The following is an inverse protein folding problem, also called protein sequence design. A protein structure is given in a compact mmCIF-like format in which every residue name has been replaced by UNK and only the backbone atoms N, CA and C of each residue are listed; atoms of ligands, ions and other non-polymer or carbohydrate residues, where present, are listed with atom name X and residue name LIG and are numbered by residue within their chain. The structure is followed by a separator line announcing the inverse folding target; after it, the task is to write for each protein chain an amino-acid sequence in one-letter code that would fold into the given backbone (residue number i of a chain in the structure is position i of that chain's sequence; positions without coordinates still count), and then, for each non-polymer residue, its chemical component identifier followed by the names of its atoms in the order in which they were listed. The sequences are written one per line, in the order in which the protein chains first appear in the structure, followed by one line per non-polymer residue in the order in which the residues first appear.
data_IF_876403876391
#
_entry.id   IF_876403876391
#
_cell.length_a   1.000
_cell.length_b   1.000
_cell.length_c   1.000
_cell.angle_alpha   90.00
_cell.angle_beta   90.00
_cell.angle_gamma   90.00
#
_symmetry.space_group_name_H-M   'P 1'
#
loop_
_entity.id
_entity.type
_entity.pdbx_description
1 polymer ?
#
# COMPACT_ATOMS: atom_id res chain seq x y z
N UNK A 1 18.96 26.93 -5.24
CA UNK A 1 19.65 27.28 -6.45
C UNK A 1 20.85 26.04 -7.28
N UNK A 2 21.73 25.87 -6.27
CA UNK A 2 22.54 24.95 -7.34
C UNK A 2 22.24 23.54 -6.85
N UNK A 3 20.85 23.11 -6.03
CA UNK A 3 20.48 22.14 -5.79
C UNK A 3 18.85 21.89 -6.22
N UNK A 4 18.36 23.26 -7.08
CA UNK A 4 17.53 22.89 -7.87
C UNK A 4 17.72 22.52 -9.22
N UNK A 5 18.62 23.08 -9.44
CA UNK A 5 18.92 23.16 -10.91
C UNK A 5 19.32 21.77 -10.73
N UNK A 6 19.98 21.43 -10.30
CA UNK A 6 20.68 19.55 -10.35
C UNK A 6 19.27 19.06 -10.40
N UNK A 7 18.21 19.00 -9.51
CA UNK A 7 16.98 18.18 -9.51
C UNK A 7 16.15 18.56 -10.93
N UNK A 8 16.83 19.47 -11.61
CA UNK A 8 15.63 19.64 -12.92
C UNK A 8 16.69 19.05 -14.26
N UNK A 9 17.98 19.32 -13.63
CA UNK A 9 18.81 18.02 -14.90
C UNK A 9 18.43 16.86 -14.49
N UNK A 10 18.18 16.46 -13.67
CA UNK A 10 17.64 14.92 -13.22
C UNK A 10 16.71 14.30 -13.65
N UNK A 11 15.66 15.07 -13.05
CA UNK A 11 14.37 15.11 -14.30
C UNK A 11 14.18 15.54 -15.59
N UNK A 12 14.75 16.22 -16.40
CA UNK A 12 15.72 15.99 -17.66
C UNK A 12 15.79 14.56 -18.06
N UNK A 13 17.12 14.31 -17.36
CA UNK A 13 17.85 13.18 -17.90
C UNK A 13 16.51 12.02 -17.95
N UNK A 14 15.88 12.23 -16.66
CA UNK A 14 15.13 11.19 -16.57
C UNK A 14 13.95 10.82 -17.56
N UNK A 15 13.53 12.10 -18.35
CA UNK A 15 12.40 12.18 -19.33
C UNK A 15 13.06 11.79 -20.45
N UNK A 16 14.13 12.26 -20.91
CA UNK A 16 15.03 12.03 -22.06
C UNK A 16 15.45 10.28 -22.09
N UNK A 17 15.67 9.48 -21.02
CA UNK A 17 16.04 7.71 -20.99
C UNK A 17 14.57 7.18 -20.80
N UNK A 18 13.44 7.73 -20.58
CA UNK A 18 11.87 7.21 -20.36
C UNK A 18 11.87 6.49 -22.06
N UNK A 19 11.44 5.15 -21.83
CA UNK A 19 11.16 4.49 -23.37
C UNK A 19 12.66 3.59 -23.50
N UNK A 20 13.71 3.94 -23.40
CA UNK A 20 14.45 3.19 -23.75
C UNK A 20 14.88 1.94 -23.06
N UNK A 21 15.43 1.05 -23.91
CA UNK A 21 15.72 -0.13 -23.52
C UNK A 21 16.88 -0.30 -22.83
N UNK A 22 17.19 -1.05 -21.72
CA UNK A 22 17.87 -1.38 -20.47
C UNK A 22 19.31 -2.65 -21.33
N UNK A 23 20.42 -1.80 -21.12
CA UNK A 23 21.37 -3.12 -21.36
C UNK A 23 21.99 -3.64 -20.09
N UNK A 24 22.59 -5.32 -20.22
CA UNK A 24 23.49 -5.45 -19.40
C UNK A 24 24.88 -4.76 -19.15
N UNK A 25 25.55 -4.40 -17.98
CA UNK A 25 26.47 -3.29 -17.39
C UNK A 25 25.76 -1.90 -17.65
N UNK A 26 24.85 -1.94 -17.83
CA UNK A 26 24.19 -0.15 -17.58
C UNK A 26 23.85 0.14 -15.93
N UNK A 27 24.40 1.53 -15.30
CA UNK A 27 24.12 1.99 -14.25
C UNK A 27 22.54 2.15 -14.25
N UNK A 28 21.76 1.85 -13.38
CA UNK A 28 20.29 1.98 -12.89
C UNK A 28 19.74 2.33 -11.71
N UNK A 29 19.01 2.69 -11.20
CA UNK A 29 18.30 3.38 -10.15
C UNK A 29 17.75 2.65 -9.97
N UNK A 30 16.77 2.13 -8.29
CA UNK A 30 15.73 1.70 -8.12
C UNK A 30 15.10 2.24 -7.01
N UNK A 31 13.82 2.93 -7.65
CA UNK A 31 12.73 3.41 -7.12
C UNK A 31 11.34 2.56 -6.47
N UNK A 32 11.18 3.00 -5.50
CA UNK A 32 10.44 2.28 -4.93
C UNK A 32 8.60 3.35 -5.40
N UNK A 33 8.14 2.76 -6.02
CA UNK A 33 7.19 3.43 -6.65
C UNK A 33 6.18 3.95 -6.10
N UNK A 34 5.83 3.32 -4.80
CA UNK A 34 5.00 4.16 -3.85
C UNK A 34 5.44 5.26 -2.59
N UNK A 35 6.49 4.88 -2.60
CA UNK A 35 7.29 5.90 -1.86
C UNK A 35 8.03 7.11 -2.42
N UNK A 36 8.89 7.01 -4.25
CA UNK A 36 9.32 7.52 -4.69
C UNK A 36 10.79 7.46 -4.02
N UNK A 37 11.38 7.16 -2.46
CA UNK A 37 12.65 6.59 -2.65
C UNK A 37 13.28 5.36 -2.96
N UNK A 38 14.42 6.05 -3.12
CA UNK A 38 15.14 5.12 -3.96
C UNK A 38 16.33 4.09 -2.73
N UNK A 39 16.35 2.57 -3.69
CA UNK A 39 17.22 1.62 -2.63
C UNK A 39 18.86 2.22 -2.45
N UNK A 40 19.31 2.41 -1.29
CA UNK A 40 20.61 2.54 -1.04
C UNK A 40 21.10 1.74 0.02
N UNK A 41 22.64 1.59 -0.62
CA UNK A 41 23.73 0.85 0.33
C UNK A 41 24.28 1.82 1.45
N UNK A 42 23.75 1.71 2.86
CA UNK A 42 24.71 2.27 3.60
C UNK A 42 26.02 2.34 3.51
N UNK A 43 26.86 3.27 3.58
CA UNK A 43 28.36 3.17 3.73
C UNK A 43 28.44 3.35 5.33
N UNK A 44 27.97 3.81 6.16
CA UNK A 44 28.41 3.71 7.97
C UNK A 44 27.55 3.13 8.37
N UNK A 45 26.00 2.58 8.15
CA UNK A 45 25.51 1.59 9.25
C UNK A 45 25.55 0.22 8.41
N UNK A 46 26.03 -0.77 9.40
CA UNK A 46 26.28 -2.21 9.32
C UNK A 46 24.74 -3.00 9.09
N UNK A 47 23.94 -3.98 9.02
CA UNK A 47 22.78 -4.77 8.78
C UNK A 47 22.41 -5.00 9.82
N UNK A 48 21.41 -4.42 10.91
CA UNK A 48 21.14 -5.51 12.04
C UNK A 48 21.42 -7.08 12.05
N UNK A 49 20.60 -7.54 11.02
CA UNK A 49 20.71 -9.38 10.89
C UNK A 49 21.96 -9.63 11.16
N UNK A 50 22.67 -9.21 10.29
CA UNK A 50 24.01 -9.78 9.81
C UNK A 50 25.30 -8.47 10.27
N UNK A 51 26.38 -8.42 11.03
CA UNK A 51 26.73 -7.37 11.13
C UNK A 51 27.99 -7.13 10.06
N UNK A 52 28.13 -7.88 9.27
CA UNK A 52 29.51 -8.38 8.51
C UNK A 52 28.98 -7.73 6.98
N UNK A 53 27.56 -6.82 6.93
CA UNK A 53 26.81 -6.67 5.93
C UNK A 53 26.73 -5.33 5.89
N UNK A 54 26.61 -4.47 4.94
CA UNK A 54 26.37 -3.30 5.57
C UNK A 54 24.40 -3.37 5.29
N UNK A 55 23.93 -1.90 5.78
CA UNK A 55 22.30 -2.04 5.95
C UNK A 55 22.09 -1.58 4.26
N UNK A 56 20.78 -1.96 3.55
CA UNK A 56 20.11 -1.19 2.95
C UNK A 56 18.77 -0.28 3.22
N UNK A 57 18.34 0.47 2.51
CA UNK A 57 17.94 1.41 3.42
C UNK A 57 16.92 2.01 2.10
N UNK A 58 15.81 3.09 2.27
CA UNK A 58 14.90 3.25 1.64
C UNK A 58 15.35 5.16 1.52
N UNK A 59 16.03 5.76 0.22
CA UNK A 59 16.12 7.48 0.88
C UNK A 59 15.52 8.19 -0.45
N UNK A 60 14.41 9.04 -0.07
CA UNK A 60 14.12 10.04 -1.08
C UNK A 60 16.13 10.78 -1.97
N UNK A 61 16.81 10.59 -1.27
CA UNK A 61 18.09 11.47 -2.17
C UNK A 61 18.55 10.58 -3.52
N UNK A 62 18.43 11.26 -4.27
CA UNK A 62 19.39 10.54 -5.68
C UNK A 62 20.99 10.71 -5.67
N UNK A 63 21.68 9.48 -4.56
CA UNK A 63 23.14 9.72 -4.59
C UNK A 63 24.10 8.55 -4.84
N UNK A 64 24.93 8.56 -5.05
CA UNK A 64 25.67 7.49 -5.54
C UNK A 64 25.35 6.44 -4.93
N UNK A 65 25.35 6.07 -3.47
CA UNK A 65 24.75 4.72 -3.19
C UNK A 65 23.49 4.17 -3.41
N UNK A 66 22.73 5.00 -4.26
CA UNK A 66 21.56 4.54 -5.30
C UNK A 66 21.78 3.59 -6.09
N UNK A 67 23.05 3.71 -7.03
CA UNK A 67 23.56 3.51 -7.77
C UNK A 67 23.95 1.49 -8.45
N UNK A 68 23.30 0.85 -9.54
CA UNK A 68 23.37 -0.54 -9.58
C UNK A 68 23.83 -0.96 -10.61
N UNK A 69 24.55 -1.68 -10.92
CA UNK A 69 24.65 -2.16 -12.15
C UNK A 69 23.94 -3.54 -12.88
N UNK A 70 23.29 -3.65 -13.95
CA UNK A 70 22.62 -4.42 -13.91
C UNK A 70 23.14 -5.62 -14.63
N UNK A 71 23.22 -7.12 -14.39
CA UNK A 71 24.04 -7.79 -14.49
C UNK A 71 23.39 -9.40 -14.77
N UNK A 72 24.07 -10.30 -16.07
CA UNK A 72 23.50 -10.91 -15.85
C UNK A 72 23.59 -12.19 -14.84
N UNK A 73 22.65 -12.88 -14.66
CA UNK A 73 22.96 -14.26 -13.90
C UNK A 73 24.07 -15.22 -14.26
N UNK A 74 23.64 -15.36 -15.73
CA UNK A 74 24.59 -16.62 -16.19
C UNK A 74 24.73 -16.04 -17.22
N UNK A 75 26.10 -16.63 -17.54
CA UNK A 75 27.12 -16.25 -18.91
C UNK A 75 26.49 -16.51 -20.15
N UNK A 76 25.43 -16.46 -20.21
CA UNK A 76 24.50 -16.31 -21.48
C UNK A 76 24.58 -15.20 -22.51
N UNK A 77 24.71 -13.94 -21.50
CA UNK A 77 24.56 -12.43 -22.08
C UNK A 77 25.60 -12.21 -21.68
N UNK A 78 26.32 -11.02 -21.98
CA UNK A 78 27.22 -10.34 -22.02
C UNK A 78 27.11 -8.95 -21.55
N UNK A 79 27.85 -7.66 -20.88
CA UNK A 79 27.80 -6.72 -20.70
C UNK A 79 27.66 -5.85 -22.30
N UNK A 80 26.58 -5.07 -22.85
CA UNK A 80 25.66 -4.19 -23.79
C UNK A 80 24.42 -4.90 -24.07
N UNK A 81 24.17 -6.40 -23.80
CA UNK A 81 23.05 -7.19 -24.54
C UNK A 81 21.60 -6.26 -23.64
N UNK A 82 20.64 -6.62 -24.43
CA UNK A 82 19.58 -6.41 -23.94
C UNK A 82 19.29 -7.13 -23.20
N UNK A 83 18.57 -6.97 -21.95
CA UNK A 83 17.93 -7.00 -20.67
C UNK A 83 16.06 -7.54 -21.34
N UNK A 84 15.77 -8.65 -21.20
CA UNK A 84 14.79 -9.29 -21.56
C UNK A 84 13.90 -9.42 -20.16
N UNK A 85 12.52 -9.50 -20.44
CA UNK A 85 11.88 -9.88 -19.37
C UNK A 85 11.90 -11.49 -19.01
N UNK A 86 11.68 -11.64 -17.86
CA UNK A 86 12.16 -12.83 -17.21
C UNK A 86 13.49 -13.58 -17.22
N UNK A 87 14.21 -12.58 -17.81
CA UNK A 87 15.77 -12.93 -17.26
C UNK A 87 16.28 -12.78 -16.22
N UNK A 88 17.49 -13.80 -15.05
CA UNK A 88 17.56 -13.65 -14.31
C UNK A 88 19.02 -12.30 -14.31
N UNK A 89 18.85 -11.79 -13.09
CA UNK A 89 19.50 -10.75 -13.18
C UNK A 89 20.27 -10.50 -12.15
N UNK A 90 21.48 -10.01 -11.59
CA UNK A 90 22.22 -9.73 -9.96
C UNK A 90 22.39 -8.07 -10.72
N UNK A 91 22.11 -7.68 -9.14
CA UNK A 91 22.75 -6.41 -9.22
C UNK A 91 23.67 -5.78 -8.35
N UNK A 92 24.88 -5.18 -8.99
CA UNK A 92 26.12 -4.95 -8.18
C UNK A 92 26.12 -3.57 -7.77
N UNK A 93 26.34 -3.32 -6.80
CA UNK A 93 26.99 -1.99 -6.19
C UNK A 93 27.53 -1.19 -6.69
N UNK A 94 27.24 0.30 -7.51
CA UNK A 94 28.25 1.02 -8.10
C UNK A 94 29.25 1.40 -7.00
N UNK A 95 28.61 1.81 -5.85
CA UNK A 95 29.90 2.16 -4.77
C UNK A 95 30.60 1.87 -4.15
N UNK A 96 30.05 0.08 -4.23
CA UNK A 96 31.20 -1.41 -3.31
C UNK A 96 31.09 -2.49 -4.99
N UNK A 97 32.04 -2.07 -5.64
CA UNK A 97 32.17 -2.71 -6.57
C UNK A 97 32.70 -4.32 -6.01
N UNK A 98 31.78 -5.38 -7.01
CA UNK A 98 31.93 -6.70 -6.48
C UNK A 98 31.24 -7.19 -5.12
N UNK A 99 30.32 -6.37 -4.50
CA UNK A 99 29.27 -6.52 -3.68
C UNK A 99 27.60 -6.38 -4.60
N UNK A 100 27.03 -7.25 -4.56
CA UNK A 100 25.91 -7.86 -4.56
C UNK A 100 24.13 -7.58 -3.69
N UNK A 101 23.10 -7.67 -4.09
CA UNK A 101 22.13 -7.16 -3.59
C UNK A 101 21.87 -8.89 -3.54
N UNK A 102 21.38 -9.00 -2.68
CA UNK A 102 21.23 -10.36 -2.02
C UNK A 102 20.19 -10.51 -0.95
N UNK A 103 18.63 -11.61 -0.42
CA UNK A 103 18.04 -11.74 0.43
C UNK A 103 18.54 -12.40 1.32
N UNK A 104 18.97 -12.03 3.02
CA UNK A 104 19.18 -12.52 3.84
C UNK A 104 18.22 -13.74 4.00
N UNK A 105 18.88 -14.87 5.08
CA UNK A 105 18.51 -16.39 5.32
C UNK A 105 17.49 -15.96 6.52
N UNK A 106 18.53 -15.32 7.75
CA UNK A 106 17.78 -14.55 8.93
C UNK A 106 16.70 -13.94 8.93
N UNK A 107 15.47 -14.48 9.71
CA UNK A 107 14.39 -13.68 9.64
C UNK A 107 14.66 -12.44 10.57
N UNK A 108 14.06 -11.30 10.16
CA UNK A 108 14.35 -10.20 11.39
C UNK A 108 13.61 -10.15 12.42
N UNK A 109 14.87 -10.32 13.33
CA UNK A 109 14.27 -9.85 14.49
C UNK A 109 14.50 -8.84 15.89
N UNK A 110 15.65 -7.75 14.96
CA UNK A 110 15.80 -7.12 15.88
C UNK A 110 14.86 -5.71 15.99
N UNK A 111 14.21 -5.27 14.80
CA UNK A 111 13.60 -4.79 14.27
C UNK A 111 12.13 -5.84 14.61
N UNK A 112 11.00 -5.03 14.91
CA UNK A 112 9.56 -5.54 15.07
C UNK A 112 9.32 -5.64 13.61
N UNK A 113 9.54 -6.63 12.88
CA UNK A 113 8.90 -6.78 11.23
C UNK A 113 7.45 -6.56 11.29
N UNK A 114 6.76 -5.92 10.80
CA UNK A 114 4.78 -5.79 10.37
C UNK A 114 4.45 -7.42 10.35
N UNK A 115 5.21 -7.91 9.53
CA UNK A 115 5.34 -9.42 8.69
C UNK A 115 6.25 -10.46 9.65
N UNK A 116 5.30 -11.50 10.20
CA UNK A 116 6.12 -12.73 10.75
C UNK A 116 7.45 -13.37 9.85
N UNK A 117 6.96 -13.54 8.53
CA UNK A 117 8.09 -13.84 7.06
C UNK A 117 8.65 -12.95 6.55
N UNK A 118 9.44 -11.80 7.00
CA UNK A 118 10.32 -11.04 6.51
C UNK A 118 11.59 -11.19 6.88
N UNK A 119 12.38 -11.24 5.48
CA UNK A 119 14.01 -11.04 5.54
C UNK A 119 14.11 -9.49 4.63
N UNK A 120 15.66 -9.61 5.18
CA UNK A 120 16.67 -8.19 4.99
C UNK A 120 17.16 -8.78 3.89
N UNK A 121 17.44 -7.17 2.94
CA UNK A 121 18.00 -7.18 1.73
C UNK A 121 19.07 -6.70 2.08
N UNK A 122 20.37 -7.56 1.56
CA UNK A 122 21.76 -6.96 2.09
C UNK A 122 22.74 -6.78 0.73
N UNK A 123 23.89 -6.04 0.59
CA UNK A 123 25.06 -6.62 -0.39
C UNK A 123 25.71 -7.82 0.84
N UNK A 124 26.15 -8.34 0.10
CA UNK A 124 26.75 -9.72 0.00
C UNK A 124 28.66 -9.68 -1.49
N UNK A 125 29.26 -10.09 -0.68
CA UNK A 125 30.80 -10.09 -1.36
C UNK A 125 30.74 -11.52 -2.23
N UNK A 126 31.15 -11.87 -3.09
CA UNK A 126 31.97 -12.18 -4.22
C UNK A 126 29.88 -13.20 -4.50
N UNK A 127 30.17 -14.02 -5.59
CA UNK A 127 28.48 -14.97 -6.08
C UNK A 127 28.61 -16.54 -5.07
N UNK A 128 28.61 -16.25 -3.51
CA UNK A 128 28.14 -17.74 -2.99
C UNK A 128 26.71 -18.14 -4.25
N UNK A 129 26.82 -18.96 -4.68
CA UNK A 129 25.69 -19.55 -5.47
C UNK A 129 24.29 -18.88 -4.96
N UNK A 130 23.70 -17.71 -5.33
CA UNK A 130 22.79 -17.62 -4.53
C UNK A 130 21.57 -18.92 -5.13
N UNK A 131 20.88 -19.13 -4.22
CA UNK A 131 19.30 -19.72 -4.07
C UNK A 131 18.21 -19.62 -5.17
N UNK A 132 17.22 -20.18 -5.55
CA UNK A 132 16.70 -19.29 -6.53
C UNK A 132 15.41 -18.28 -5.92
N UNK A 133 16.42 -17.30 -5.53
CA UNK A 133 14.92 -16.08 -5.59
C UNK A 133 15.69 -15.14 -7.04
N UNK A 134 14.32 -15.74 -8.09
CA UNK A 134 14.07 -14.82 -9.25
C UNK A 134 13.57 -13.18 -8.33
N UNK A 135 14.64 -11.96 -8.78
CA UNK A 135 13.77 -10.82 -8.18
C UNK A 135 13.04 -11.05 -10.01
N UNK A 136 12.28 -10.77 -9.85
CA UNK A 136 10.85 -10.40 -10.64
C UNK A 136 10.51 -8.90 -10.40
N UNK A 137 10.89 -7.72 -11.10
CA UNK A 137 10.39 -6.29 -10.63
C UNK A 137 8.65 -6.69 -10.47
N UNK A 138 8.16 -6.93 -9.44
CA UNK A 138 6.15 -7.16 -9.48
C UNK A 138 5.90 -5.82 -9.04
N UNK A 139 5.80 -4.97 -9.86
CA UNK A 139 4.85 -3.50 -9.58
C UNK A 139 3.27 -4.02 -9.43
N UNK A 140 3.37 -3.76 -7.90
CA UNK A 140 1.74 -3.92 -7.32
C UNK A 140 1.76 -2.84 -6.20
N UNK A 141 0.63 -2.03 -6.11
CA UNK A 141 -0.15 -1.30 -4.87
C UNK A 141 -1.15 -2.99 -4.27
N UNK A 142 -1.72 -2.64 -3.22
CA UNK A 142 -2.58 -4.36 -2.92
C UNK A 142 -3.80 -3.20 -2.60
N UNK A 143 -5.11 -3.96 -2.71
CA UNK A 143 -6.67 -3.84 -3.05
C UNK A 143 -6.73 -2.64 -1.70
N UNK A 144 -8.25 -2.58 -1.44
CA UNK A 144 -9.05 -1.92 -0.76
C UNK A 144 -10.69 -2.25 -1.37
N UNK A 145 -10.82 -3.17 0.04
CA UNK A 145 -12.46 -2.91 0.14
C UNK A 145 -12.97 -2.27 1.71
N UNK A 146 -13.62 -2.32 1.79
CA UNK A 146 -14.75 -1.65 2.69
C UNK A 146 -14.15 -2.44 4.40
N UNK A 147 -12.88 -2.76 4.97
CA UNK A 147 -12.60 -3.73 5.54
C UNK A 147 -11.34 -3.46 6.94
N UNK A 148 -11.24 -3.62 8.05
CA UNK A 148 -9.97 -3.00 8.51
C UNK A 148 -8.61 -4.12 8.00
N UNK A 149 -7.96 -2.90 8.21
CA UNK A 149 -6.52 -3.36 7.86
C UNK A 149 -6.13 -4.81 8.41
N UNK A 150 -5.52 -6.25 7.98
CA UNK A 150 -5.50 -7.30 8.90
C UNK A 150 -6.79 -7.73 9.36
N UNK A 151 -8.11 -7.23 9.48
CA UNK A 151 -8.85 -8.11 9.76
C UNK A 151 -10.31 -8.38 8.87
N UNK A 152 -10.95 -9.83 9.01
CA UNK A 152 -11.73 -10.70 8.47
C UNK A 152 -12.52 -9.71 7.86
N UNK A 153 -13.44 -9.45 6.74
CA UNK A 153 -13.97 -8.51 6.25
C UNK A 153 -15.62 -8.53 6.83
N UNK A 154 -15.99 -7.58 7.56
CA UNK A 154 -17.24 -8.18 8.16
C UNK A 154 -18.69 -6.93 7.20
N UNK A 155 -18.05 -6.30 6.30
CA UNK A 155 -18.97 -5.75 5.19
C UNK A 155 -19.01 -6.17 3.96
N UNK A 156 -20.26 -6.47 3.73
CA UNK A 156 -20.38 -6.52 2.09
C UNK A 156 -19.84 -5.42 0.93
N UNK A 157 -19.99 -5.34 -0.26
CA UNK A 157 -20.40 -4.30 -1.20
C UNK A 157 -21.30 -3.51 -0.84
N UNK A 158 -21.31 -2.43 -0.88
CA UNK A 158 -22.79 -1.78 -0.91
C UNK A 158 -22.26 -0.37 -1.68
N UNK A 159 -23.85 0.20 -1.82
CA UNK A 159 -23.64 1.70 -2.91
C UNK A 159 -24.14 2.87 -1.50
N UNK A 160 -22.84 3.87 -1.17
CA UNK A 160 -23.45 5.02 -0.77
C UNK A 160 -24.52 6.17 -1.23
N UNK A 161 -25.63 6.27 -0.76
CA UNK A 161 -26.28 7.37 -1.54
C UNK A 161 -26.22 8.68 -1.64
N UNK A 162 -26.10 9.34 -1.93
CA UNK A 162 -26.09 10.97 -1.54
C UNK A 162 -26.70 11.60 -2.19
N UNK A 163 -27.42 13.09 -1.18
CA UNK A 163 -28.23 13.68 -1.57
C UNK A 163 -27.91 14.37 -2.82
N UNK A 164 -28.80 14.44 -4.12
CA UNK A 164 -28.62 15.10 -4.58
C UNK A 164 -29.27 16.19 -4.70
N UNK A 165 -28.02 17.94 -4.36
CA UNK A 165 -28.95 18.98 -4.79
C UNK A 165 -29.44 19.81 -6.10
N UNK A 166 -30.98 19.39 -6.09
CA UNK A 166 -32.00 19.51 -7.35
C UNK A 166 -31.32 20.99 -7.63
N UNK A 167 -31.17 22.24 -7.36
CA UNK A 167 -30.23 23.26 -7.66
C UNK A 167 -29.06 23.12 -8.43
N UNK A 168 -28.14 22.34 -8.06
CA UNK A 168 -27.09 22.21 -9.10
C UNK A 168 -27.31 20.31 -9.28
N UNK A 169 -27.68 19.77 -10.35
CA UNK A 169 -27.88 18.42 -10.72
C UNK A 169 -26.75 18.07 -11.33
N UNK A 170 -25.71 18.75 -11.93
CA UNK A 170 -24.23 18.12 -12.58
C UNK A 170 -23.45 18.16 -11.31
N UNK A 171 -23.73 18.42 -9.80
CA UNK A 171 -22.25 17.78 -8.86
C UNK A 171 -22.24 16.65 -8.17
N UNK A 172 -22.14 15.74 -9.01
CA UNK A 172 -21.26 14.78 -8.93
C UNK A 172 -20.19 14.60 -8.13
N UNK A 173 -20.12 15.43 -7.04
CA UNK A 173 -18.55 15.51 -6.39
C UNK A 173 -18.05 14.28 -6.96
N UNK A 174 -16.70 14.06 -7.08
CA UNK A 174 -16.03 12.77 -6.98
C UNK A 174 -16.09 12.14 -5.52
N UNK A 175 -15.55 11.36 -5.40
CA UNK A 175 -15.94 10.56 -3.90
C UNK A 175 -14.45 10.89 -3.41
N UNK A 176 -14.62 11.00 -2.09
CA UNK A 176 -13.37 12.14 -1.66
C UNK A 176 -13.47 11.10 -0.10
N UNK A 177 -13.46 9.26 -0.05
CA UNK A 177 -13.38 8.89 1.25
C UNK A 177 -12.49 7.41 0.42
N UNK A 178 -11.29 7.09 0.78
CA UNK A 178 -10.69 5.69 0.76
C UNK A 178 -10.85 4.54 0.27
N UNK A 179 -12.60 4.68 1.01
CA UNK A 179 -12.90 2.97 1.07
C UNK A 179 -13.56 2.98 -0.45
N UNK A 180 -13.95 3.74 -1.52
CA UNK A 180 -14.25 3.78 -2.41
C UNK A 180 -13.14 3.42 -3.53
N UNK A 181 -11.88 3.60 -3.64
CA UNK A 181 -10.59 3.30 -3.92
C UNK A 181 -10.34 1.57 -4.25
N UNK A 182 -10.82 1.22 -5.38
CA UNK A 182 -10.80 0.12 -6.13
C UNK A 182 -9.35 0.27 -7.23
N UNK A 183 -9.00 -1.12 -7.11
CA UNK A 183 -7.78 -1.18 -7.41
C UNK A 183 -8.14 -2.24 -9.07
N UNK A 184 -7.86 -2.06 -9.93
CA UNK A 184 -8.18 -2.31 -11.09
C UNK A 184 -6.57 -3.51 -11.60
N UNK A 185 -7.04 -4.23 -11.73
CA UNK A 185 -6.19 -5.34 -12.69
C UNK A 185 -6.34 -6.20 -13.83
N UNK A 186 -5.36 -6.31 -14.46
CA UNK A 186 -5.90 -7.32 -15.53
C UNK A 186 -5.39 -8.65 -15.52
N UNK A 187 -6.32 -9.40 -16.38
CA UNK A 187 -6.35 -10.84 -16.44
C UNK A 187 -5.02 -11.43 -17.24
N UNK A 188 -4.65 -10.88 -18.15
CA UNK A 188 -3.87 -11.73 -19.29
C UNK A 188 -2.09 -12.34 -18.39
N UNK A 189 -1.89 -11.35 -17.33
CA UNK A 189 -0.59 -12.37 -16.73
C UNK A 189 -0.27 -11.65 -14.84
N UNK A 190 0.14 -12.55 -14.77
CA UNK A 190 0.52 -11.95 -12.98
C UNK A 190 1.65 -10.94 -13.00
N UNK A 191 1.81 -10.12 -13.86
CA UNK A 191 3.05 -9.25 -14.43
C UNK A 191 3.03 -8.29 -14.86
N UNK A 192 1.48 -7.99 -16.31
CA UNK A 192 1.59 -7.21 -17.09
C UNK A 192 0.49 -6.42 -16.39
N UNK A 193 0.95 -4.64 -16.26
CA UNK A 193 -0.14 -3.33 -16.16
C UNK A 193 -0.43 -2.79 -17.33
N UNK A 194 -1.41 -3.69 -18.16
CA UNK A 194 -2.17 -3.04 -19.14
C UNK A 194 -3.83 -2.15 -18.76
N UNK A 195 -4.38 -1.69 -19.65
CA UNK A 195 -5.30 -1.09 -19.84
C UNK A 195 -6.96 -1.94 -19.24
N UNK A 196 -7.27 -2.08 -18.30
CA UNK A 196 -7.88 -2.86 -17.28
C UNK A 196 -9.43 -3.98 -17.73
N UNK A 197 -9.46 -4.60 -16.99
CA UNK A 197 -10.64 -5.55 -16.67
C UNK A 197 -10.28 -6.07 -15.27
N UNK A 198 -10.98 -5.98 -13.79
CA UNK A 198 -10.77 -6.49 -12.80
C UNK A 198 -11.91 -5.45 -11.66
N UNK A 199 -12.65 -5.69 -10.89
CA UNK A 199 -13.00 -5.85 -9.38
C UNK A 199 -13.50 -7.22 -9.00
N UNK A 200 -12.57 -7.39 -7.72
CA UNK A 200 -13.46 -8.62 -6.65
C UNK A 200 -12.42 -8.47 -5.21
N UNK A 201 -13.30 -8.98 -4.72
CA UNK A 201 -12.92 -9.02 -2.40
C UNK A 201 -12.31 -10.17 -2.44
N UNK A 202 -12.17 -10.82 -3.04
CA UNK A 202 -11.52 -12.46 -2.62
C UNK A 202 -9.83 -12.33 -2.53
N UNK A 203 -9.52 -13.00 -1.50
CA UNK A 203 -7.72 -13.37 -1.79
C UNK A 203 -7.62 -13.98 -2.98
N UNK A 204 -8.35 -14.59 -3.13
CA UNK A 204 -7.39 -15.56 -4.35
C UNK A 204 -8.42 -14.96 -5.77
N UNK A 205 -6.72 -14.23 -6.01
CA UNK A 205 -6.65 -13.94 -7.62
C UNK A 205 -6.76 -14.91 -8.58
N UNK A 206 -6.82 -16.24 -8.37
CA UNK A 206 -7.35 -17.20 -9.06
C UNK A 206 -8.67 -17.34 -9.86
N UNK A 207 -9.66 -17.20 -8.88
CA UNK A 207 -11.56 -17.43 -8.99
C UNK A 207 -12.08 -16.90 -9.95
N UNK A 208 -12.31 -17.36 -11.10
CA UNK A 208 -13.15 -17.16 -12.17
C UNK A 208 -14.45 -16.55 -11.80
N UNK A 209 -14.71 -16.32 -10.13
CA UNK A 209 -16.15 -15.69 -9.96
C UNK A 209 -15.77 -13.87 -9.66
N UNK A 210 -14.55 -13.67 -9.75
CA UNK A 210 -14.20 -12.33 -9.38
C UNK A 210 -13.83 -11.39 -10.68
N UNK A 211 -13.68 -12.66 -11.79
CA UNK A 211 -13.49 -11.60 -12.95
C UNK A 211 -14.61 -11.12 -13.65
N UNK A 212 -14.78 -9.40 -13.64
CA UNK A 212 -15.95 -8.52 -14.89
C UNK A 212 -15.64 -7.88 -15.78
N UNK A 213 -16.26 -7.67 -16.89
CA UNK A 213 -16.39 -6.97 -17.81
C UNK A 213 -16.90 -5.82 -18.00
N UNK A 214 -16.08 -5.13 -18.14
CA UNK A 214 -16.57 -3.69 -18.40
C UNK A 214 -17.00 -3.17 -19.60
N UNK A 215 -18.55 -2.72 -19.96
CA UNK A 215 -19.15 -2.38 -21.03
C UNK A 215 -19.15 -0.82 -21.32
N UNK A 216 -18.01 -0.07 -22.45
CA UNK A 216 -18.82 0.92 -22.51
C UNK A 216 -20.27 1.65 -22.77
N UNK A 217 -20.79 2.49 -22.63
CA UNK A 217 -21.86 3.16 -22.83
C UNK A 217 -22.03 3.83 -23.73
N UNK A 218 -21.14 4.93 -23.81
CA UNK A 218 -21.23 6.02 -24.73
C UNK A 218 -20.13 5.78 -26.24
N UNK A 219 -19.43 5.44 -26.05
CA UNK A 219 -18.23 5.18 -27.30
C UNK A 219 -18.35 3.74 -27.86
N UNK A 220 -17.83 3.69 -28.90
CA UNK A 220 -17.57 2.36 -29.59
C UNK A 220 -16.30 2.10 -30.00
N UNK A 221 -15.55 3.02 -29.44
CA UNK A 221 -14.18 2.68 -29.74
C UNK A 221 -13.04 1.56 -28.96
N UNK A 222 -14.14 0.81 -27.57
CA UNK A 222 -13.69 -0.16 -26.72
C UNK A 222 -12.62 0.79 -25.80
N UNK A 223 -12.06 1.43 -26.01
CA UNK A 223 -11.05 2.25 -24.75
C UNK A 223 -12.25 3.02 -23.63
N UNK A 224 -11.53 1.98 -22.54
CA UNK A 224 -11.72 3.10 -20.89
C UNK A 224 -10.93 4.23 -20.61
N UNK A 225 -11.77 5.02 -20.78
CA UNK A 225 -10.46 6.50 -20.47
C UNK A 225 -11.22 6.67 -19.59
N UNK A 226 -10.70 8.24 -18.56
CA UNK A 226 -11.43 8.52 -17.35
C UNK A 226 -12.41 9.43 -17.59
N UNK A 227 -13.23 9.12 -16.31
CA UNK A 227 -14.92 9.36 -16.72
C UNK A 227 -15.90 8.79 -17.55
N UNK A 228 -15.33 7.66 -17.91
CA UNK A 228 -15.61 6.93 -18.82
C UNK A 228 -16.84 5.99 -18.38
N UNK A 229 -18.20 6.41 -18.59
CA UNK A 229 -19.35 5.53 -18.62
C UNK A 229 -19.56 4.22 -18.98
N UNK A 230 -19.53 3.17 -17.62
CA UNK A 230 -19.42 1.56 -18.23
C UNK A 230 -20.37 0.78 -17.40
N UNK A 231 -21.49 -0.14 -18.16
CA UNK A 231 -21.51 -1.35 -17.28
C UNK A 231 -20.58 -2.57 -17.03
N UNK A 232 -21.03 -3.47 -15.94
CA UNK A 232 -20.39 -4.00 -15.17
C UNK A 232 -20.96 -5.26 -15.68
N UNK A 233 -20.45 -6.49 -15.99
CA UNK A 233 -21.13 -7.77 -16.06
C UNK A 233 -20.29 -8.74 -15.36
N UNK A 234 -20.60 -9.72 -15.06
CA UNK A 234 -19.99 -11.05 -14.27
C UNK A 234 -19.68 -12.04 -15.70
N UNK A 235 -18.46 -12.03 -15.39
CA UNK A 235 -17.86 -12.82 -17.02
C UNK A 235 -18.03 -14.26 -17.23
N UNK A 236 -18.22 -14.97 -15.72
CA UNK A 236 -18.62 -16.43 -16.02
C UNK A 236 -20.04 -16.49 -15.70
N UNK A 237 -21.04 -15.42 -15.10
CA UNK A 237 -22.13 -16.42 -14.90
C UNK A 237 -23.04 -15.29 -16.11
N UNK A 238 -22.52 -14.24 -16.72
CA UNK A 238 -23.03 -13.08 -17.46
C UNK A 238 -23.83 -12.18 -17.43
N UNK A 239 -24.56 -12.49 -15.82
CA UNK A 239 -25.14 -11.19 -14.89
C UNK A 239 -24.78 -10.32 -14.88
N UNK A 240 -25.57 -8.92 -14.82
CA UNK A 240 -25.40 -7.71 -14.77
C UNK A 240 -25.03 -7.08 -13.24
N UNK A 241 -24.08 -6.26 -13.02
CA UNK A 241 -24.35 -5.55 -11.82
C UNK A 241 -25.37 -4.59 -11.51
N UNK A 242 -26.17 -4.68 -10.48
CA UNK A 242 -27.00 -3.69 -10.43
C UNK A 242 -27.40 -2.84 -9.28
N UNK A 243 -27.30 -1.87 -9.00
CA UNK A 243 -27.95 -1.41 -7.92
C UNK A 243 -29.19 -1.27 -7.39
N UNK A 244 -29.58 -2.13 -6.29
CA UNK A 244 -30.91 -2.41 -5.75
C UNK A 244 -31.46 -1.53 -4.83
N UNK A 245 -32.70 -1.39 -5.17
CA UNK A 245 -33.70 -0.46 -4.51
C UNK A 245 -33.98 -0.81 -3.11
N UNK A 246 -33.29 -1.78 -2.70
CA UNK A 246 -33.42 -1.94 -0.88
C UNK A 246 -32.57 -1.68 -0.60
N UNK A 247 -32.27 -0.90 0.45
CA UNK A 247 -31.62 -0.12 1.88
C UNK A 247 -30.49 -1.68 1.83
N UNK A 248 -29.77 -0.80 2.29
CA UNK A 248 -28.18 -2.17 3.04
C UNK A 248 -27.80 -1.99 4.23
N UNK A 249 -28.62 -2.88 5.03
CA UNK A 249 -27.99 -3.08 6.91
C UNK A 249 -26.66 -3.88 6.71
N UNK A 250 -25.91 -2.84 7.66
CA UNK A 250 -24.70 -3.03 7.88
C UNK A 250 -24.60 -4.37 8.68
N UNK A 251 -23.79 -5.26 8.02
CA UNK A 251 -24.06 -6.46 8.71
C UNK A 251 -23.38 -6.87 10.15
N UNK A 252 -22.83 -5.61 11.36
CA UNK A 252 -22.34 -5.38 12.20
C UNK A 252 -20.98 -5.27 12.44
N UNK A 253 -21.14 -3.70 13.03
CA UNK A 253 -20.07 -3.93 14.17
C UNK A 253 -19.60 -4.63 15.25
N UNK A 254 -18.54 -5.61 15.07
CA UNK A 254 -18.30 -6.31 16.46
C UNK A 254 -18.53 -5.56 18.01
N UNK A 255 -19.70 -4.98 18.09
CA UNK A 255 -20.20 -4.18 18.83
C UNK A 255 -21.41 -4.60 19.78
N UNK A 256 -22.49 -5.22 19.56
CA UNK A 256 -23.43 -5.65 19.98
C UNK A 256 -23.16 -6.61 21.24
N UNK A 257 -22.22 -5.93 22.29
CA UNK A 257 -22.28 -6.75 23.60
C UNK A 257 -20.86 -6.12 24.27
N UNK A 258 -20.11 -5.58 23.49
CA UNK A 258 -18.52 -5.08 24.39
C UNK A 258 -18.76 -3.73 24.64
N UNK A 259 -17.88 -3.03 25.99
CA UNK A 259 -17.82 -2.25 27.00
C UNK A 259 -17.65 -0.71 26.41
N UNK A 260 -18.36 0.07 27.15
CA UNK A 260 -18.49 1.86 26.52
C UNK A 260 -17.31 2.10 26.29
N UNK A 261 -15.90 1.36 26.51
CA UNK A 261 -14.66 1.98 26.16
C UNK A 261 -14.10 1.64 24.68
N UNK A 262 -14.59 1.37 23.73
CA UNK A 262 -14.17 1.00 22.45
C UNK A 262 -14.74 1.79 21.17
N UNK A 263 -13.77 2.96 20.50
CA UNK A 263 -14.78 3.92 19.97
C UNK A 263 -14.70 3.57 18.08
N UNK A 264 -14.96 1.36 18.60
CA UNK A 264 -15.02 0.66 17.09
C UNK A 264 -16.94 0.99 17.27
N UNK A 265 -17.56 1.32 17.78
CA UNK A 265 -18.58 1.47 17.75
C UNK A 265 -19.42 2.62 17.06
N UNK A 266 -18.38 3.80 16.64
CA UNK A 266 -18.95 5.19 16.49
C UNK A 266 -19.00 4.83 14.84
N UNK A 267 -20.40 4.83 14.38
CA UNK A 267 -20.62 5.25 12.79
C UNK A 267 -20.26 6.37 12.76
N UNK A 268 -19.12 6.61 11.61
CA UNK A 268 -18.71 7.72 11.10
C UNK A 268 -19.60 8.38 9.96
N UNK A 269 -20.20 7.51 9.71
CA UNK A 269 -21.27 8.20 8.01
C UNK A 269 -22.81 6.95 8.34
N UNK A 270 -23.59 8.68 8.39
CA UNK A 270 -25.08 8.40 8.58
C UNK A 270 -25.45 8.18 7.04
N UNK A 271 -25.21 8.06 6.40
CA UNK A 271 -25.63 8.21 4.94
C UNK A 271 -26.29 6.92 4.44
N UNK A 272 -27.70 6.58 3.87
CA UNK A 272 -28.44 5.90 3.48
C UNK A 272 -27.37 4.64 2.53
N UNK A 273 -27.54 3.60 2.26
CA UNK A 273 -26.69 2.83 1.52
C UNK A 273 -27.67 1.67 1.01
N UNK A 274 -27.33 1.51 -0.13
CA UNK A 274 -28.23 0.09 -1.10
C UNK A 274 -27.00 -0.90 -1.17
N UNK A 275 -28.13 -2.08 -1.11
CA UNK A 275 -27.72 -3.38 -1.93
C UNK A 275 -26.79 -3.09 -3.25
N UNK A 276 -25.79 -4.32 -3.71
CA UNK A 276 -25.17 -4.23 -4.86
C UNK A 276 -25.74 -6.05 -5.35
N UNK A 277 -26.48 -6.08 -6.19
CA UNK A 277 -27.33 -7.39 -6.91
C UNK A 277 -26.81 -7.42 -8.05
N UNK A 278 -27.37 -8.83 -8.37
CA UNK A 278 -26.93 -9.32 -10.16
C UNK A 278 -27.63 -9.76 -10.54
N UNK A 279 -28.10 -9.56 -12.03
CA UNK A 279 -29.16 -9.53 -12.54
C UNK A 279 -29.47 -9.87 -14.03
N UNK A 280 -30.20 -10.63 -14.46
CA UNK A 280 -29.92 -11.38 -15.96
C UNK A 280 -29.69 -10.56 -16.65
N UNK A 281 -30.49 -8.74 -16.93
CA UNK A 281 -30.75 -8.25 -17.75
C UNK A 281 -30.33 -6.86 -17.03
N UNK A 282 -29.35 -5.98 -18.05
CA UNK A 282 -29.29 -4.92 -17.90
C UNK A 282 -30.28 -3.93 -17.87
N UNK A 283 -30.19 -3.16 -16.56
CA UNK A 283 -30.96 -1.84 -16.52
C UNK A 283 -30.78 -0.43 -16.90
N UNK A 284 -31.83 0.04 -17.27
CA UNK A 284 -30.94 1.50 -17.71
C UNK A 284 -30.20 2.52 -16.67
N UNK A 285 -30.52 1.87 -15.34
CA UNK A 285 -29.77 2.92 -14.14
C UNK A 285 -28.53 2.68 -13.94
N UNK A 286 -27.91 1.06 -14.63
CA UNK A 286 -26.77 0.61 -14.24
C UNK A 286 -25.47 1.17 -14.91
N UNK A 287 -25.36 2.53 -14.51
CA UNK A 287 -24.47 3.25 -15.53
C UNK A 287 -23.10 4.08 -14.69
N UNK A 288 -22.47 2.94 -14.63
CA UNK A 288 -21.12 3.56 -13.17
C UNK A 288 -20.05 4.30 -13.84
N UNK A 289 -19.77 5.39 -13.41
CA UNK A 289 -18.10 6.22 -13.97
C UNK A 289 -17.24 5.69 -13.06
N UNK A 290 -16.24 5.50 -14.16
CA UNK A 290 -14.67 5.19 -13.62
C UNK A 290 -13.93 6.57 -13.88
N UNK A 291 -13.92 6.62 -12.12
CA UNK A 291 -12.82 7.92 -12.43
C UNK A 291 -10.93 7.29 -11.77
N UNK A 292 -10.26 7.89 -13.23
CA UNK A 292 -9.05 7.78 -12.57
C UNK A 292 -8.78 8.65 -11.03
N UNK A 293 -7.81 8.23 -10.32
CA UNK A 293 -7.72 8.45 -9.14
C UNK A 293 -6.10 9.54 -8.91
N UNK A 294 -6.35 10.23 -8.49
CA UNK A 294 -4.46 11.12 -8.51
C UNK A 294 -3.91 10.73 -8.09
N UNK A 295 -2.23 10.22 -8.72
CA UNK A 295 -1.21 10.06 -8.21
C UNK A 295 -0.99 10.34 -6.53
N UNK A 296 -0.78 11.37 -6.04
CA UNK A 296 -0.59 11.97 -5.12
C UNK A 296 -1.73 11.58 -3.96
N UNK A 297 -2.70 11.51 -4.27
CA UNK A 297 -3.82 10.53 -3.34
C UNK A 297 -3.86 10.08 -2.89
N UNK A 298 -3.46 9.01 -3.51
CA UNK A 298 -2.72 7.13 -3.71
C UNK A 298 -1.48 7.07 -2.55
N UNK A 299 -0.62 7.98 -3.00
CA UNK A 299 0.79 8.14 -2.17
C UNK A 299 0.22 8.18 -0.55
N UNK A 300 -0.50 9.54 -0.62
CA UNK A 300 -1.17 10.42 0.86
C UNK A 300 -2.07 8.79 1.45
N UNK A 301 -2.59 8.41 0.86
CA UNK A 301 -3.27 7.35 1.17
C UNK A 301 -2.43 6.06 1.82
N UNK A 302 -1.87 5.56 0.86
CA UNK A 302 -0.66 4.61 1.40
C UNK A 302 0.64 4.77 2.36
N UNK A 303 0.71 6.37 2.70
CA UNK A 303 1.84 6.44 3.36
C UNK A 303 0.94 6.42 4.60
N UNK A 304 0.02 6.62 5.04
CA UNK A 304 -1.21 6.65 5.80
C UNK A 304 -1.45 5.69 6.34
N UNK A 305 -1.67 4.53 5.40
CA UNK A 305 -2.01 3.43 5.89
C UNK A 305 -1.09 2.50 6.32
N UNK A 306 0.28 2.73 6.02
CA UNK A 306 1.34 2.01 6.08
C UNK A 306 1.27 2.30 7.70
N UNK A 307 0.93 3.12 8.86
CA UNK A 307 1.12 3.11 10.37
C UNK A 307 0.23 2.29 10.92
N UNK A 308 -1.08 1.95 10.11
CA UNK A 308 -2.08 0.95 10.62
C UNK A 308 -1.39 -0.68 11.31
N UNK A 309 -0.74 -1.06 10.31
CA UNK A 309 -0.62 -2.54 10.58
C UNK A 309 1.15 -2.04 11.60
N UNK A 310 1.71 -1.20 12.07
CA UNK A 310 2.66 -0.53 12.58
C UNK A 310 2.24 -0.88 14.00
N UNK A 311 1.38 -0.10 14.59
CA UNK A 311 0.54 0.54 15.75
C UNK A 311 -0.43 -0.62 16.46
N UNK A 312 -1.02 -1.51 15.41
CA UNK A 312 -1.66 -2.99 15.93
C UNK A 312 -0.86 -3.83 16.48
N UNK A 313 0.57 -3.89 15.53
CA UNK A 313 1.94 -4.63 16.21
C UNK A 313 2.29 -4.38 17.26
N UNK A 314 2.45 -2.72 17.58
CA UNK A 314 2.56 -2.47 18.95
C UNK A 314 1.70 -2.32 20.09
N UNK A 315 0.71 -2.74 19.76
CA UNK A 315 -0.53 -2.81 20.61
C UNK A 315 -0.69 -4.02 21.42
N UNK A 316 -0.48 -4.98 19.78
CA UNK A 316 0.40 -6.34 20.12
C UNK A 316 1.19 -7.26 21.25
N UNK A 317 2.61 -6.42 20.94
CA UNK A 317 3.56 -6.56 21.32
C UNK A 317 3.27 -6.03 22.58
N UNK A 318 2.79 -5.32 23.19
CA UNK A 318 2.30 -4.75 24.37
C UNK A 318 1.90 -5.09 25.35
N UNK A 319 0.26 -6.12 24.77
CA UNK A 319 -0.63 -6.75 25.44
C UNK A 319 0.27 -8.31 25.72
N UNK A 320 0.70 -9.19 25.26
CA UNK A 320 1.25 -10.08 24.76
C UNK A 320 2.77 -10.01 25.99
N UNK A 321 3.45 -8.94 26.61
CA UNK A 321 4.37 -8.81 27.56
C UNK A 321 5.60 -9.36 26.44
N UNK A 322 5.37 -9.34 25.28
CA UNK A 322 6.78 -10.00 24.72
C UNK A 322 7.65 -9.06 24.13
N UNK A 323 7.19 -7.48 24.75
CA UNK A 323 8.24 -6.66 24.35
C UNK A 323 8.58 -5.63 25.82
N UNK A 324 9.38 -5.76 26.58
CA UNK A 324 10.21 -4.90 27.51
C UNK A 324 10.23 -3.56 26.31
N UNK A 325 10.29 -2.50 26.90
CA UNK A 325 9.48 -1.06 26.16
C UNK A 325 11.31 -1.03 26.23
N UNK A 326 11.95 -1.47 25.51
CA UNK A 326 13.48 -1.64 25.08
C UNK A 326 13.64 -0.24 24.13
N UNK A 327 14.49 0.50 24.70
CA UNK A 327 14.88 2.01 23.05
C UNK A 327 14.83 1.59 21.90
N UNK A 328 15.10 0.07 21.42
CA UNK A 328 15.39 -0.26 20.02
C UNK A 328 14.08 -0.56 19.42
N UNK A 329 12.59 -0.65 20.42
CA UNK A 329 11.60 -0.78 19.77
C UNK A 329 10.97 0.74 20.03
N UNK A 330 11.19 1.14 20.74
CA UNK A 330 9.89 2.72 21.66
C UNK A 330 10.60 3.41 20.56
N UNK A 331 11.86 3.94 20.48
CA UNK A 331 12.68 5.05 19.32
C UNK A 331 11.93 4.95 17.73
N UNK A 332 11.90 4.07 17.33
CA UNK A 332 11.30 3.88 16.05
C UNK A 332 10.39 4.22 15.51
N UNK A 333 8.87 3.99 16.62
CA UNK A 333 7.57 4.38 16.90
C UNK A 333 7.39 6.00 17.41
N UNK A 334 8.39 6.47 18.31
CA UNK A 334 8.23 8.09 18.73
C UNK A 334 7.97 8.40 17.10
N UNK A 335 9.84 8.25 16.61
CA UNK A 335 9.92 8.77 15.57
C UNK A 335 9.05 9.04 14.73
N UNK A 336 8.28 7.37 13.93
CA UNK A 336 7.26 6.92 13.22
C UNK A 336 6.00 8.33 13.66
N UNK A 337 5.74 8.34 14.71
CA UNK A 337 4.41 9.18 15.53
C UNK A 337 4.62 10.70 15.09
N UNK A 338 6.22 11.13 15.13
CA UNK A 338 6.22 12.50 14.91
C UNK A 338 6.09 12.69 13.39
N UNK A 339 6.59 12.18 12.77
CA UNK A 339 6.48 12.20 11.30
C UNK A 339 5.24 11.98 11.12
N UNK A 340 4.08 11.72 11.41
CA UNK A 340 3.01 11.10 11.04
C UNK A 340 2.03 12.40 11.48
N UNK A 341 2.52 12.74 12.41
CA UNK A 341 1.67 14.18 13.35
C UNK A 341 2.47 15.56 12.07
N UNK A 342 3.41 15.56 11.85
CA UNK A 342 3.80 16.30 10.84
C UNK A 342 3.41 16.31 9.37
N UNK A 343 3.07 14.96 8.96
CA UNK A 343 2.15 14.78 7.90
C UNK A 343 0.98 15.02 7.94
N UNK A 344 0.41 15.26 9.03
CA UNK A 344 -1.03 15.56 9.54
C UNK A 344 -1.25 17.04 9.45
N UNK A 345 -0.30 17.95 9.99
CA UNK A 345 -0.17 19.32 10.78
C UNK A 345 0.36 20.05 9.37
N UNK A 346 1.06 19.34 8.29
CA UNK A 346 1.78 20.52 7.17
C UNK A 346 1.19 21.48 6.54
N UNK A 347 -0.41 20.50 5.99
CA UNK A 347 -1.32 21.33 4.81
C UNK A 347 -2.25 21.51 5.42
N UNK A 348 -2.45 23.11 5.61
CA UNK A 348 -3.68 23.65 5.92
C UNK A 348 -4.99 23.45 4.46
N UNK A 349 -4.94 23.31 3.64
CA UNK A 349 -5.54 22.22 2.77
C UNK A 349 -5.88 21.63 2.47
N UNK A 350 -4.98 20.43 2.80
CA UNK A 350 -5.51 18.91 2.43
C UNK A 350 -6.04 18.46 3.67
N UNK A 351 -5.53 18.97 5.16
CA UNK A 351 -6.24 18.68 6.63
C UNK A 351 -7.33 18.22 6.60
N UNK A 352 -8.51 18.34 5.90
CA UNK A 352 -9.69 18.05 6.12
C UNK A 352 -9.81 16.60 5.52
N UNK A 353 -9.22 16.14 4.21
CA UNK A 353 -9.03 14.55 3.89
C UNK A 353 -8.06 13.73 4.53
N UNK A 354 -7.09 14.41 4.82
CA UNK A 354 -6.08 13.38 5.87
C UNK A 354 -6.56 13.49 6.88
N UNK A 355 -7.64 14.52 8.03
CA UNK A 355 -7.87 13.97 8.97
C UNK A 355 -8.82 13.14 8.87
N UNK A 356 -9.75 12.98 7.42
CA UNK A 356 -10.91 12.16 6.97
C UNK A 356 -10.18 10.55 7.31
N UNK A 357 -8.94 10.45 6.90
CA UNK A 357 -8.28 9.30 6.62
C UNK A 357 -7.87 8.36 7.43
N UNK A 358 -7.51 9.19 8.63
CA UNK A 358 -7.56 8.68 9.89
C UNK A 358 -8.45 7.85 10.43
N UNK A 359 -9.53 8.58 10.79
CA UNK A 359 -10.95 7.55 10.41
C UNK A 359 -11.26 6.79 9.81
N UNK A 360 -11.21 6.85 8.56
CA UNK A 360 -11.59 5.78 7.32
C UNK A 360 -10.77 4.68 8.14
N UNK A 361 -9.59 4.78 8.37
CA UNK A 361 -8.71 3.74 9.11
C UNK A 361 -8.44 3.40 9.88
N UNK A 362 -9.19 3.83 11.15
CA UNK A 362 -9.24 3.73 12.74
C UNK A 362 -8.17 3.94 13.71
N UNK A 363 -7.33 4.80 12.51
CA UNK A 363 -5.90 5.17 13.14
C UNK A 363 -6.39 5.63 14.76
N UNK A 364 -7.43 6.86 14.84
CA UNK A 364 -7.48 7.67 15.92
C UNK A 364 -8.06 6.53 17.19
N UNK A 365 -8.67 5.09 16.81
CA UNK A 365 -9.07 4.57 17.35
C UNK A 365 -8.23 3.17 17.84
N UNK A 366 -7.15 3.09 17.13
CA UNK A 366 -5.66 2.77 17.85
C UNK A 366 -4.76 3.38 18.23
N UNK A 367 -4.67 4.46 18.32
CA UNK A 367 -3.80 5.55 18.79
C UNK A 367 -4.22 5.65 20.60
N UNK A 368 -5.67 5.76 20.68
CA UNK A 368 -6.63 6.02 21.84
C UNK A 368 -6.17 4.44 22.80
N UNK A 369 -6.33 3.29 22.04
CA UNK A 369 -5.99 2.33 22.60
C UNK A 369 -4.13 1.83 23.19
N UNK A 370 -3.57 2.20 22.38
CA UNK A 370 -2.55 2.51 22.88
C UNK A 370 -2.22 3.34 24.18
N UNK A 371 -2.89 4.74 24.22
CA UNK A 371 -3.04 5.47 25.30
C UNK A 371 -3.65 4.61 26.67
N UNK A 372 -4.65 3.87 26.73
CA UNK A 372 -5.21 3.39 27.54
C UNK A 372 -4.48 2.34 27.78
N UNK A 373 -3.71 1.73 27.24
CA UNK A 373 -3.03 0.44 27.76
C UNK A 373 -1.90 1.08 28.80
N UNK A 374 -1.16 2.28 28.36
CA UNK A 374 -0.42 2.52 29.14
C UNK A 374 -1.21 3.36 30.50
N UNK A 375 -2.10 3.59 30.34
CA UNK A 375 -2.65 4.21 31.89
C UNK A 375 -2.83 2.99 32.96
N UNK A 376 -3.68 1.95 32.41
CA UNK A 376 -3.34 0.89 33.07
C UNK A 376 -2.93 0.03 34.04
N UNK A 377 -1.75 0.07 33.35
CA UNK A 377 -0.31 -0.53 33.92
C UNK A 377 0.60 0.66 34.58
N UNK A 378 -0.15 1.84 34.69
CA UNK A 378 0.22 2.94 36.06
C UNK A 378 -0.86 2.68 37.31
N UNK A 379 -2.21 2.71 36.80
CA UNK A 379 -3.21 2.52 37.96
C UNK A 379 -2.45 0.82 38.68
N UNK A 380 -1.89 -0.20 37.72
CA UNK A 380 -1.61 -1.36 38.18
C UNK A 380 -0.48 -1.31 39.30
N UNK A 381 0.36 -0.66 39.06
CA UNK A 381 2.12 -0.59 39.64
C UNK A 381 1.72 0.18 40.74
N UNK A 382 0.90 1.49 40.70
CA UNK A 382 0.58 2.14 41.75
C UNK A 382 -0.28 1.29 42.66
N UNK A 383 -1.10 0.52 42.35
CA UNK A 383 -2.04 -0.66 42.96
C UNK A 383 -0.77 -1.46 43.63
N UNK A 384 0.24 -2.13 42.73
CA UNK A 384 0.77 -2.66 43.58
C UNK A 384 2.02 -2.40 44.86
N UNK A 385 1.95 -0.98 44.16
CA UNK A 385 3.12 -0.34 45.55
C UNK A 385 2.20 0.03 46.63
N UNK A 386 0.98 0.31 46.24
CA UNK A 386 0.28 0.65 47.32
C UNK A 386 0.08 -0.53 48.22
N UNK A 387 -0.11 -2.16 47.88
CA UNK A 387 -0.25 -2.78 48.68
C UNK A 387 1.00 -3.30 48.95
N UNK A 388 1.91 -2.87 49.17
CA UNK A 388 3.67 -3.25 50.05
C UNK A 388 3.38 -2.05 50.69
N UNK A 389 2.86 -1.23 51.43
CA UNK A 389 3.03 -0.02 52.39
C UNK A 389 1.57 -0.53 53.64
#
# INVERSE_FOLDING_TARGET
LSAEAEAHDNDMEQARQRGKKVLYGQMIQLQHAFTGKYVHISTQNTSPTESSNMQVTLNPDNAGAAQFKVMPRFKVKGEGDLVQIEDQVILESVKSPGQYLHVGRVKCKQYIPVYENSFELKPIGAIQRPHPGSFTPSWRPTCVCEGSFNEVPVEDVHLRIRAVDQSKPKTLMKPSSAICYWQLELVENAISGGIVKRPGLTDDRTDANTVFRLHQVLKEDGEINDATYCRIQHAATKNWLHASKEDYNRRGLPGEGKSSNSMAGLIWSQAPLRKVEMTQKSQCDDAFTIYAVEPQLVNIFNYVAGYVPLIQRFIFDHKTGSSKLEPIITQPMVKALLELRDFIVFDIDNNKNRTKLLRNLRLVDLLFRVLSNSTEREFANCSAAAAHL
#
